data_IF_326210032731
#
_entry.id   IF_326210032731
#
_cell.length_a   1.000
_cell.length_b   1.000
_cell.length_c   1.000
_cell.angle_alpha   90.00
_cell.angle_beta   90.00
_cell.angle_gamma   90.00
#
_symmetry.space_group_name_H-M   'P 1'
#
loop_
_entity.id
_entity.type
_entity.pdbx_description
1 polymer ?
#
# COMPACT_ATOMS: atom_id res chain seq x y z
N UNK A 1 43.43 -22.05 -13.56
CA UNK A 1 42.79 -21.00 -13.98
C UNK A 1 42.29 -20.28 -12.65
N UNK A 2 42.56 -18.73 -13.12
CA UNK A 2 42.28 -17.64 -11.59
C UNK A 2 40.60 -17.70 -11.94
N UNK A 3 39.92 -18.00 -10.84
CA UNK A 3 38.44 -17.46 -11.04
C UNK A 3 38.58 -15.81 -10.55
N UNK A 4 38.29 -15.06 -11.41
CA UNK A 4 37.74 -13.82 -11.46
C UNK A 4 36.77 -13.36 -10.47
N UNK A 5 36.90 -12.70 -9.21
CA UNK A 5 35.75 -12.45 -8.26
C UNK A 5 35.81 -11.38 -8.81
N UNK A 6 34.43 -10.92 -9.89
CA UNK A 6 34.37 -9.75 -10.14
C UNK A 6 33.21 -9.17 -8.73
N UNK A 7 33.72 -7.96 -8.48
CA UNK A 7 33.29 -7.09 -7.21
C UNK A 7 32.16 -6.33 -8.33
N UNK A 8 31.33 -6.78 -7.86
CA UNK A 8 30.03 -6.31 -8.50
C UNK A 8 29.55 -4.21 -7.56
N UNK A 9 29.63 -3.52 -7.81
CA UNK A 9 29.69 -1.92 -7.10
C UNK A 9 28.41 -2.30 -6.27
N UNK A 10 28.35 -2.35 -5.16
CA UNK A 10 26.83 -2.10 -4.42
C UNK A 10 26.33 -0.96 -3.88
N UNK A 11 26.60 0.13 -5.10
CA UNK A 11 26.15 1.20 -4.74
C UNK A 11 24.56 1.93 -5.22
N UNK A 12 23.25 0.89 -5.71
CA UNK A 12 22.09 1.75 -5.98
C UNK A 12 20.87 0.92 -5.00
N UNK A 13 21.29 0.12 -4.03
CA UNK A 13 19.85 -0.47 -3.58
C UNK A 13 19.38 0.14 -2.35
N UNK A 14 19.81 1.27 -1.89
CA UNK A 14 19.38 1.75 -0.81
C UNK A 14 17.85 2.43 -0.50
N UNK A 15 18.11 3.43 -1.98
CA UNK A 15 16.98 4.10 -2.37
C UNK A 15 15.55 3.92 -1.48
N UNK A 16 15.06 2.59 -2.31
CA UNK A 16 13.91 2.29 -2.61
C UNK A 16 13.08 1.84 -0.90
N UNK A 17 13.65 1.25 0.05
CA UNK A 17 13.22 1.11 1.24
C UNK A 17 13.19 2.42 2.23
N UNK A 18 13.47 3.07 1.90
CA UNK A 18 13.53 4.68 2.05
C UNK A 18 12.28 5.54 1.54
N UNK A 19 12.13 4.87 0.58
CA UNK A 19 10.79 5.29 -0.34
C UNK A 19 9.37 4.47 0.45
N UNK A 20 9.84 3.45 0.64
CA UNK A 20 8.72 2.83 1.65
C UNK A 20 8.43 3.31 3.13
N UNK A 21 9.03 3.58 3.65
CA UNK A 21 9.25 3.67 4.52
C UNK A 21 8.72 5.39 5.22
N UNK A 22 8.60 6.31 3.85
CA UNK A 22 7.65 7.57 3.81
C UNK A 22 6.62 7.64 3.46
N UNK A 23 6.57 6.55 2.58
CA UNK A 23 4.91 6.45 2.01
C UNK A 23 4.44 5.76 3.43
N UNK A 24 5.17 4.86 4.18
CA UNK A 24 4.31 4.77 5.31
C UNK A 24 4.08 5.73 6.65
N UNK A 25 4.72 6.42 6.89
CA UNK A 25 4.69 7.65 7.54
C UNK A 25 3.82 8.51 6.67
N UNK A 26 4.10 8.85 6.17
CA UNK A 26 2.85 9.86 4.68
C UNK A 26 1.40 9.66 5.33
N UNK A 27 1.20 8.30 5.09
CA UNK A 27 -0.10 7.20 5.27
C UNK A 27 -0.69 7.50 6.48
N UNK A 28 0.19 6.69 7.44
CA UNK A 28 -0.02 7.19 9.06
C UNK A 28 -0.21 8.70 8.87
N UNK A 29 0.56 9.29 9.01
CA UNK A 29 0.57 10.92 9.25
C UNK A 29 -1.32 11.55 8.49
N UNK A 30 -1.32 11.94 7.34
CA UNK A 30 -2.70 11.70 6.96
C UNK A 30 -4.17 10.67 7.33
N UNK A 31 -3.60 9.41 7.85
CA UNK A 31 -4.75 9.00 8.63
C UNK A 31 -5.04 9.86 10.00
N UNK A 32 -4.19 10.12 10.85
CA UNK A 32 -4.09 10.85 12.07
C UNK A 32 -4.76 11.78 12.08
N UNK A 33 -4.55 13.24 11.03
CA UNK A 33 -5.05 14.17 10.65
C UNK A 33 -6.26 13.94 10.38
N UNK A 34 -6.62 13.08 9.89
CA UNK A 34 -7.93 12.66 9.07
C UNK A 34 -9.10 12.50 10.19
N UNK A 35 -8.27 11.16 11.17
CA UNK A 35 -9.07 11.03 12.25
C UNK A 35 -9.71 11.68 13.37
N UNK A 36 -8.47 12.77 13.86
CA UNK A 36 -8.85 13.74 14.87
C UNK A 36 -9.40 14.79 14.38
N UNK A 37 -9.13 15.47 13.07
CA UNK A 37 -10.36 16.25 12.16
C UNK A 37 -11.46 15.36 12.23
N UNK A 38 -12.36 14.30 12.23
CA UNK A 38 -13.59 13.59 11.76
C UNK A 38 -13.97 13.77 14.00
N UNK A 39 -12.92 13.15 14.77
CA UNK A 39 -13.58 13.25 16.03
C UNK A 39 -13.90 15.34 16.58
N UNK A 40 -12.89 15.63 16.18
CA UNK A 40 -13.67 16.85 16.60
C UNK A 40 -14.48 18.14 15.80
N UNK A 41 -14.99 17.72 14.70
CA UNK A 41 -15.31 18.55 13.48
C UNK A 41 -16.76 18.20 13.15
N UNK A 42 -16.44 16.64 12.99
CA UNK A 42 -17.99 16.28 12.50
C UNK A 42 -18.60 15.06 13.46
N UNK A 43 -18.04 14.41 14.24
CA UNK A 43 -18.58 13.66 14.74
C UNK A 43 -19.25 12.51 13.98
N UNK A 44 -19.34 12.30 12.41
CA UNK A 44 -19.61 11.52 11.84
C UNK A 44 -19.78 10.40 12.51
N UNK A 45 -20.23 9.16 12.98
CA UNK A 45 -20.09 7.86 13.60
C UNK A 45 -20.20 6.70 11.97
N UNK A 46 -20.39 6.92 10.69
CA UNK A 46 -20.05 6.19 9.80
C UNK A 46 -18.65 6.64 9.41
N UNK A 47 -18.26 7.47 8.98
CA UNK A 47 -16.89 8.11 9.25
C UNK A 47 -15.63 7.38 10.06
N UNK A 48 -16.31 7.61 11.43
CA UNK A 48 -15.48 7.26 12.55
C UNK A 48 -15.09 5.74 12.26
N UNK A 49 -16.39 4.69 11.94
CA UNK A 49 -16.08 3.51 11.78
C UNK A 49 -15.38 2.91 10.58
N UNK A 50 -15.26 3.88 9.30
CA UNK A 50 -14.30 3.76 8.46
C UNK A 50 -12.84 3.73 8.99
N UNK A 51 -12.45 5.11 9.52
CA UNK A 51 -11.20 5.61 10.01
C UNK A 51 -10.81 4.33 10.83
N UNK A 52 -11.73 3.91 11.82
CA UNK A 52 -11.45 2.83 12.77
C UNK A 52 -10.47 1.73 12.20
N UNK A 53 -11.44 0.93 10.80
CA UNK A 53 -11.38 -0.06 10.28
C UNK A 53 -9.87 0.36 9.41
N UNK A 54 -9.44 1.08 9.14
CA UNK A 54 -8.33 1.58 8.09
C UNK A 54 -7.10 1.97 9.50
N UNK A 55 -7.88 2.10 10.24
CA UNK A 55 -6.15 2.57 11.25
C UNK A 55 -6.45 1.23 11.96
N UNK A 56 -7.00 0.22 11.99
CA UNK A 56 -6.95 -1.52 12.58
C UNK A 56 -6.18 -1.87 11.31
N UNK A 57 -6.43 -1.75 10.08
CA UNK A 57 -5.59 -2.33 9.38
C UNK A 57 -3.97 -2.23 8.90
N UNK A 58 -4.40 -0.89 9.95
CA UNK A 58 -2.93 -0.04 9.09
C UNK A 58 -2.04 -0.48 10.80
N UNK A 59 -2.65 -0.63 11.82
CA UNK A 59 -1.77 -1.28 13.27
C UNK A 59 -1.32 -2.41 12.82
N UNK A 60 -2.33 -3.05 12.15
CA UNK A 60 -1.61 -4.77 11.70
C UNK A 60 -0.42 -5.05 11.29
N UNK A 61 -1.04 -4.19 9.86
CA UNK A 61 -0.01 -4.69 8.55
C UNK A 61 1.09 -3.91 9.23
N UNK A 62 1.42 -2.42 9.31
CA UNK A 62 2.74 -1.75 9.11
C UNK A 62 4.00 -1.94 10.13
N UNK A 63 3.36 -2.10 11.23
CA UNK A 63 4.40 -3.13 11.94
C UNK A 63 5.24 -4.81 11.81
N UNK A 64 4.12 -5.11 11.43
CA UNK A 64 4.60 -6.28 10.96
C UNK A 64 5.46 -6.60 9.52
N UNK A 65 4.95 -5.54 8.33
CA UNK A 65 5.57 -5.04 7.67
C UNK A 65 7.15 -4.90 8.14
N UNK A 66 7.42 -3.78 8.69
CA UNK A 66 8.76 -3.10 8.82
C UNK A 66 9.42 -4.29 9.79
N UNK A 67 8.91 -5.38 10.66
CA UNK A 67 9.68 -5.79 11.54
C UNK A 67 10.26 -6.97 10.72
N UNK A 68 9.36 -7.72 9.51
CA UNK A 68 10.13 -8.50 8.52
C UNK A 68 10.78 -8.10 7.60
N UNK A 69 10.63 -7.01 7.28
CA UNK A 69 11.67 -6.23 6.46
C UNK A 69 12.98 -5.88 7.16
N UNK A 70 12.96 -5.33 8.28
CA UNK A 70 14.27 -5.52 9.17
C UNK A 70 14.84 -6.93 9.09
N UNK A 71 14.05 -7.98 9.49
CA UNK A 71 14.56 -9.14 9.41
C UNK A 71 15.28 -9.82 8.34
N UNK A 72 15.40 -9.18 7.08
CA UNK A 72 15.20 -9.88 5.89
C UNK A 72 14.90 -11.15 5.39
N UNK A 73 13.52 -11.56 6.26
CA UNK A 73 12.91 -12.84 6.65
C UNK A 73 12.03 -13.00 5.17
N UNK A 74 12.08 -14.20 4.72
CA UNK A 74 11.06 -15.05 3.05
C UNK A 74 9.74 -15.13 3.91
N UNK A 75 9.14 -14.40 4.24
CA UNK A 75 7.55 -14.53 5.34
C UNK A 75 6.83 -14.30 4.27
N UNK A 76 5.96 -15.08 4.03
CA UNK A 76 5.24 -14.57 3.08
C UNK A 76 3.82 -13.31 3.24
N UNK A 77 4.24 -12.80 4.63
CA UNK A 77 3.65 -11.76 4.78
C UNK A 77 4.47 -10.19 4.81
N UNK A 78 5.29 -10.50 4.08
CA UNK A 78 6.18 -8.98 3.78
C UNK A 78 5.94 -8.92 2.36
N UNK A 79 5.30 -9.93 1.13
CA UNK A 79 5.27 -10.62 0.01
C UNK A 79 4.29 -8.97 -0.84
N UNK A 80 4.60 -8.79 -2.02
CA UNK A 80 4.33 -7.41 -2.86
C UNK A 80 3.03 -7.73 -2.91
N UNK A 81 2.52 -9.02 -3.22
CA UNK A 81 1.01 -9.46 -3.41
C UNK A 81 0.29 -8.97 -2.49
N UNK A 82 0.77 -8.99 -1.15
CA UNK A 82 0.02 -8.36 0.30
C UNK A 82 -0.24 -7.21 0.62
N UNK A 83 0.74 -6.39 0.12
CA UNK A 83 1.24 -5.04 0.02
C UNK A 83 0.12 -4.40 -0.97
N UNK A 84 -0.01 -4.63 -1.77
CA UNK A 84 -0.98 -4.66 -3.10
C UNK A 84 -2.49 -5.02 -2.50
N UNK A 85 -3.16 -6.10 -1.82
CA UNK A 85 -4.06 -6.35 -1.33
C UNK A 85 -4.55 -5.12 0.04
N UNK A 86 -3.35 -5.01 0.94
CA UNK A 86 -3.46 -3.89 1.80
C UNK A 86 -3.77 -2.27 1.16
N UNK A 87 -2.71 -1.99 0.35
CA UNK A 87 -3.24 -0.88 -0.12
C UNK A 87 -5.00 -1.13 -0.78
N UNK A 88 -5.09 -2.08 -1.82
CA UNK A 88 -6.15 -1.79 -2.58
C UNK A 88 -7.26 -1.84 -1.11
N UNK A 89 -7.43 -2.30 -0.60
CA UNK A 89 -8.47 -2.44 0.73
C UNK A 89 -8.36 -0.84 1.38
N UNK A 90 -6.91 -0.59 1.63
CA UNK A 90 -7.38 1.24 2.21
C UNK A 90 -7.25 2.05 0.99
N UNK A 91 -7.44 2.23 -0.26
CA UNK A 91 -7.55 2.75 -0.87
C UNK A 91 -9.50 3.02 -1.01
N UNK A 92 -10.20 1.53 -0.86
CA UNK A 92 -11.71 1.42 -0.81
C UNK A 92 -12.04 2.44 0.28
N UNK A 93 -11.35 2.03 1.74
CA UNK A 93 -11.95 2.85 2.69
C UNK A 93 -11.97 4.01 2.60
N UNK A 94 -10.51 4.86 2.03
CA UNK A 94 -10.51 6.39 1.79
C UNK A 94 -11.63 7.12 0.95
N UNK A 95 -11.75 6.21 -0.56
CA UNK A 95 -12.52 6.62 -1.25
C UNK A 95 -13.91 6.49 -0.59
N UNK A 96 -14.43 5.21 0.14
CA UNK A 96 -15.79 5.63 0.54
C UNK A 96 -15.98 6.97 1.55
N UNK A 97 -14.86 7.11 2.57
CA UNK A 97 -14.61 8.49 3.65
C UNK A 97 -14.78 9.62 2.61
N UNK A 98 -13.95 9.50 1.46
CA UNK A 98 -14.07 11.22 0.48
C UNK A 98 -15.83 11.12 0.04
N UNK A 99 -16.20 9.63 -0.73
CA UNK A 99 -17.41 10.32 -0.78
C UNK A 99 -18.54 10.21 0.14
N UNK A 100 -18.65 9.80 1.19
CA UNK A 100 -19.37 9.68 2.33
C UNK A 100 -19.16 11.23 2.92
N UNK A 101 -17.98 12.20 3.06
CA UNK A 101 -17.85 13.19 3.10
C UNK A 101 -18.14 14.66 2.24
N UNK A 102 -18.17 13.73 0.49
CA UNK A 102 -18.79 14.86 -0.05
C UNK A 102 -20.50 15.10 -0.09
N UNK A 103 -21.14 13.90 -0.09
CA UNK A 103 -22.28 13.62 0.42
C UNK A 103 -23.07 14.60 1.46
N UNK A 104 -22.32 14.43 2.80
CA UNK A 104 -22.75 15.18 3.80
C UNK A 104 -22.40 16.72 3.51
N UNK A 105 -21.39 17.02 2.96
CA UNK A 105 -21.20 18.49 2.38
C UNK A 105 -22.29 19.00 1.60
N UNK A 106 -22.52 18.18 0.61
CA UNK A 106 -23.88 18.69 -0.44
C UNK A 106 -25.26 18.64 0.39
N UNK A 107 -25.54 17.90 1.46
CA UNK A 107 -26.91 18.03 2.42
C UNK A 107 -26.97 18.80 3.33
N UNK A 108 -25.60 19.35 4.08
CA UNK A 108 -25.79 20.18 5.58
C UNK A 108 -25.83 21.39 4.40
N UNK A 109 -27.19 21.90 4.51
CA UNK A 109 -27.85 23.23 4.00
C UNK A 109 -27.11 24.61 4.60
N UNK A 110 -26.32 25.20 4.72
CA UNK A 110 -25.92 26.59 5.35
C UNK A 110 -27.40 27.07 6.19
N UNK A 111 -27.53 26.86 7.13
CA UNK A 111 -28.51 27.83 7.68
C UNK A 111 -28.05 29.26 7.60
N UNK A 112 -28.07 30.35 7.49
CA UNK A 112 -27.79 31.84 7.43
C UNK A 112 -28.33 31.89 8.76
N UNK A 113 -27.04 32.39 9.84
CA UNK A 113 -28.11 33.01 11.19
C UNK A 113 -28.17 34.73 10.68
N UNK A 114 -29.45 35.14 10.27
CA UNK A 114 -29.50 36.39 10.09
C UNK A 114 -29.94 36.91 11.37
N UNK A 115 -28.85 37.86 11.45
CA UNK A 115 -28.91 38.93 12.98
C UNK A 115 -29.21 40.45 12.26
N UNK A 116 -30.49 40.55 12.73
CA UNK A 116 -31.09 41.99 12.60
C UNK A 116 -30.52 43.18 13.44
N UNK A 117 -29.69 43.47 13.27
CA UNK A 117 -29.26 45.02 13.96
C UNK A 117 -30.53 45.81 13.69
N UNK A 118 -30.63 46.71 14.37
CA UNK A 118 -32.23 47.46 14.78
C UNK A 118 -31.92 48.71 13.71
N UNK A 119 -30.98 49.29 12.75
CA UNK A 119 -30.83 50.20 11.96
C UNK A 119 -30.46 49.66 10.04
N UNK A 120 -31.34 48.74 10.23
CA UNK A 120 -31.23 48.36 8.35
C UNK A 120 -30.42 47.47 7.76
N UNK A 121 -29.21 47.42 8.47
CA UNK A 121 -28.21 46.79 7.79
C UNK A 121 -28.11 44.90 8.12
N UNK A 122 -28.27 44.52 7.06
CA UNK A 122 -28.24 42.93 7.18
C UNK A 122 -26.80 42.62 7.27
N UNK A 123 -26.29 41.93 7.91
CA UNK A 123 -24.67 41.14 8.33
C UNK A 123 -25.08 39.34 8.14
N UNK A 124 -24.78 39.20 7.05
CA UNK A 124 -24.59 37.53 6.63
C UNK A 124 -23.71 36.97 7.57
N UNK A 125 -23.56 36.23 8.65
CA UNK A 125 -22.51 35.34 8.65
C UNK A 125 -22.54 34.11 7.82
N UNK A 126 -21.39 33.78 7.37
CA UNK A 126 -21.05 32.55 6.88
C UNK A 126 -21.32 31.69 7.46
N UNK A 127 -21.68 30.87 7.39
CA UNK A 127 -21.70 29.58 9.14
C UNK A 127 -20.77 28.45 8.20
N UNK A 128 -19.31 28.78 9.03
CA UNK A 128 -18.27 27.57 8.77
C UNK A 128 -18.59 25.94 7.89
N UNK A 129 -19.67 25.71 8.27
CA UNK A 129 -20.09 24.49 7.91
C UNK A 129 -20.23 23.21 6.72
N UNK A 130 -19.80 24.27 5.55
CA UNK A 130 -19.94 23.15 4.65
C UNK A 130 -18.23 23.16 4.23
N UNK A 131 -17.16 24.46 5.05
CA UNK A 131 -16.05 24.62 4.52
C UNK A 131 -14.91 23.12 5.29
N UNK A 132 -15.54 22.72 6.31
CA UNK A 132 -14.83 21.46 7.15
C UNK A 132 -15.07 20.50 6.65
N UNK A 133 -16.22 20.03 5.96
CA UNK A 133 -17.07 19.24 5.52
C UNK A 133 -15.78 18.65 3.81
N UNK A 134 -16.04 19.99 3.09
CA UNK A 134 -15.47 19.88 2.36
C UNK A 134 -14.20 19.38 2.63
N UNK A 135 -13.54 19.79 3.16
CA UNK A 135 -11.70 20.06 3.55
C UNK A 135 -11.79 18.68 3.93
N UNK A 136 -11.96 17.75 4.64
CA UNK A 136 -12.39 16.27 5.13
C UNK A 136 -12.32 15.58 3.78
N UNK A 137 -13.53 15.23 3.15
CA UNK A 137 -13.64 15.00 1.72
C UNK A 137 -12.22 15.13 0.91
N UNK A 138 -11.91 16.25 0.57
CA UNK A 138 -10.20 16.68 0.22
C UNK A 138 -9.28 16.06 0.29
N UNK A 139 -9.62 15.85 1.87
CA UNK A 139 -8.62 14.75 2.85
C UNK A 139 -8.33 13.43 2.39
N UNK A 140 -9.52 13.12 2.57
CA UNK A 140 -9.91 11.11 1.67
C UNK A 140 -9.55 11.07 0.49
N UNK A 141 -9.79 12.29 -0.38
CA UNK A 141 -9.46 11.86 -1.55
C UNK A 141 -7.94 11.91 -2.02
N UNK A 142 -7.06 13.23 -1.00
CA UNK A 142 -5.61 13.33 -1.52
C UNK A 142 -5.18 11.98 -0.69
N UNK A 143 -5.66 11.26 0.30
CA UNK A 143 -4.97 10.18 1.04
C UNK A 143 -5.14 9.14 -0.53
N UNK A 144 -6.45 8.80 -1.03
CA UNK A 144 -6.60 8.11 -1.91
C UNK A 144 -6.07 8.05 -3.27
N UNK A 145 -5.03 8.98 -3.52
CA UNK A 145 -4.45 9.34 -4.70
C UNK A 145 -2.94 9.32 -4.20
N UNK A 146 -2.72 9.41 -2.95
CA UNK A 146 -1.28 8.76 -2.50
C UNK A 146 -1.50 7.32 -2.30
N UNK A 147 -2.31 6.65 -2.08
CA UNK A 147 -2.23 5.18 -2.05
C UNK A 147 -2.20 4.58 -3.63
N UNK A 148 -2.70 5.13 -4.31
CA UNK A 148 -2.82 4.97 -5.75
C UNK A 148 -1.41 5.16 -5.79
N UNK A 149 -0.60 5.90 -6.15
CA UNK A 149 0.95 6.32 -6.60
C UNK A 149 1.84 5.52 -5.62
N UNK A 150 1.71 4.98 -4.29
CA UNK A 150 2.49 3.72 -3.85
C UNK A 150 2.02 2.84 -4.82
N UNK A 151 0.72 2.06 -5.14
CA UNK A 151 0.51 1.28 -5.96
C UNK A 151 0.72 1.07 -7.21
N UNK A 152 1.15 2.49 -7.14
CA UNK A 152 1.47 2.45 -8.75
C UNK A 152 3.04 2.33 -8.79
N UNK A 153 3.68 2.87 -8.17
CA UNK A 153 5.63 3.06 -8.01
C UNK A 153 5.31 0.77 -7.17
N UNK A 154 4.82 0.33 -6.72
CA UNK A 154 5.08 -1.00 -5.92
C UNK A 154 4.99 -2.01 -7.80
N UNK A 155 4.16 -1.61 -8.68
CA UNK A 155 3.77 -2.90 -9.58
C UNK A 155 4.96 -1.76 -10.85
N UNK A 156 5.59 -0.63 -11.06
CA UNK A 156 6.19 -0.81 -11.32
C UNK A 156 8.14 -1.22 -11.24
N UNK A 157 8.31 -0.82 -9.55
CA UNK A 157 9.07 -2.33 -8.89
C UNK A 157 9.34 -3.52 -9.44
N UNK A 158 7.88 -4.07 -9.13
CA UNK A 158 7.88 -5.16 -9.59
C UNK A 158 8.12 -5.60 -11.21
N UNK A 159 7.70 -4.85 -12.04
CA UNK A 159 7.78 -5.09 -13.33
C UNK A 159 9.12 -4.75 -13.60
N UNK A 160 10.16 -3.94 -13.06
CA UNK A 160 11.30 -3.46 -13.37
C UNK A 160 12.14 -4.40 -12.69
N UNK A 161 12.45 -4.63 -11.79
CA UNK A 161 13.15 -5.88 -11.27
C UNK A 161 12.83 -7.39 -11.83
N UNK A 162 11.63 -7.60 -11.82
CA UNK A 162 11.42 -8.86 -12.36
C UNK A 162 11.61 -9.16 -14.03
N UNK A 163 12.22 -8.61 -14.56
CA UNK A 163 12.22 -8.39 -16.05
C UNK A 163 12.29 -9.60 -17.07
N UNK A 164 12.37 -10.93 -15.95
CA UNK A 164 11.95 -12.29 -17.06
C UNK A 164 10.88 -13.46 -15.98
N UNK A 165 10.60 -12.76 -14.91
CA UNK A 165 9.68 -13.59 -14.02
C UNK A 165 8.36 -13.15 -14.68
N UNK A 166 7.18 -14.55 -14.57
CA UNK A 166 5.87 -13.60 -15.07
C UNK A 166 5.59 -12.62 -13.96
N UNK A 167 4.89 -11.93 -14.30
CA UNK A 167 4.02 -11.33 -13.19
C UNK A 167 3.46 -11.82 -11.94
N UNK A 168 3.27 -12.77 -11.91
CA UNK A 168 2.34 -13.08 -10.95
C UNK A 168 3.50 -13.61 -9.92
N UNK A 169 4.73 -14.24 -10.28
CA UNK A 169 5.58 -14.51 -9.69
C UNK A 169 6.92 -12.92 -9.14
N UNK A 170 6.60 -12.14 -9.89
CA UNK A 170 6.69 -10.86 -9.07
C UNK A 170 6.18 -10.71 -7.48
N UNK A 171 4.91 -10.47 -7.81
CA UNK A 171 3.97 -10.48 -6.57
C UNK A 171 4.07 -11.53 -5.62
N UNK A 172 5.20 -12.63 -5.76
CA UNK A 172 5.41 -13.15 -4.44
C UNK A 172 6.56 -13.13 -4.15
N UNK A 173 7.42 -12.28 -4.25
CA UNK A 173 8.63 -11.73 -3.81
C UNK A 173 8.63 -10.48 -2.68
N UNK A 174 9.31 -10.74 -1.45
CA UNK A 174 9.35 -10.16 -0.79
C UNK A 174 9.88 -8.54 -0.97
N UNK A 175 8.76 -7.75 -0.36
CA UNK A 175 8.55 -6.51 -1.15
C UNK A 175 10.08 -5.88 -1.08
N UNK A 176 10.65 -5.79 0.38
CA UNK A 176 11.77 -5.09 0.47
C UNK A 176 13.10 -5.39 -0.47
N UNK A 177 13.08 -6.57 -0.86
CA UNK A 177 14.12 -7.26 -1.95
C UNK A 177 14.00 -6.71 -3.25
N UNK A 178 12.29 -6.73 -3.56
CA UNK A 178 11.88 -5.93 -4.55
C UNK A 178 12.23 -4.51 -5.16
N UNK A 179 11.64 -3.68 -3.79
CA UNK A 179 12.46 -2.63 -3.58
C UNK A 179 14.04 -2.22 -4.07
N UNK A 180 14.81 -2.98 -3.22
CA UNK A 180 16.12 -2.92 -3.16
C UNK A 180 16.82 -3.52 -4.58
N UNK A 181 16.28 -4.28 -5.45
CA UNK A 181 16.71 -4.61 -6.90
C UNK A 181 18.06 -6.12 -6.22
N UNK A 182 18.20 -6.45 -4.97
CA UNK A 182 19.10 -7.83 -4.98
C UNK A 182 18.30 -8.96 -5.72
N UNK A 183 18.15 -8.82 -6.64
CA UNK A 183 17.64 -10.25 -7.20
C UNK A 183 18.78 -11.09 -7.15
N UNK A 184 19.74 -11.83 -6.13
CA UNK A 184 20.41 -12.86 -7.00
C UNK A 184 19.75 -13.87 -7.92
N UNK A 185 20.70 -13.85 -9.48
CA UNK A 185 19.93 -15.00 -9.92
C UNK A 185 20.12 -16.27 -9.67
N UNK A 186 20.37 -16.85 -8.02
CA UNK A 186 20.64 -18.33 -7.72
C UNK A 186 19.81 -19.24 -7.86
N UNK A 187 18.56 -18.86 -8.19
CA UNK A 187 17.82 -19.98 -8.55
C UNK A 187 17.08 -20.20 -9.71
N UNK A 188 17.58 -19.61 -10.78
CA UNK A 188 17.32 -20.18 -12.35
C UNK A 188 18.19 -21.09 -13.27
N UNK A 189 19.26 -21.04 -12.50
CA UNK A 189 20.72 -21.95 -13.10
C UNK A 189 19.94 -23.38 -12.02
N UNK A 190 19.74 -23.27 -11.16
CA UNK A 190 19.50 -24.72 -9.96
C UNK A 190 18.31 -25.11 -10.10
N UNK A 191 17.10 -24.23 -10.27
CA UNK A 191 16.02 -25.22 -11.32
C UNK A 191 15.67 -25.75 -12.46
N UNK A 192 16.63 -25.49 -13.38
CA UNK A 192 16.74 -25.87 -14.40
C UNK A 192 17.89 -27.39 -13.98
N UNK A 193 18.75 -27.02 -13.06
CA UNK A 193 19.03 -28.26 -12.43
C UNK A 193 17.72 -29.27 -12.03
N UNK A 194 17.00 -29.95 -12.63
CA UNK A 194 16.42 -30.92 -11.90
C UNK A 194 16.71 -31.76 -10.53
N UNK A 195 16.73 -31.90 -9.98
CA UNK A 195 17.34 -32.22 -8.72
C UNK A 195 17.55 -33.74 -9.35
N UNK A 196 18.65 -34.23 -9.03
CA UNK A 196 18.62 -36.32 -9.96
C UNK A 196 17.80 -37.04 -9.44
N UNK A 197 17.30 -36.74 -8.23
CA UNK A 197 16.12 -37.76 -7.72
C UNK A 197 14.97 -37.92 -8.59
N UNK A 198 14.74 -36.73 -9.42
CA UNK A 198 13.20 -36.76 -10.35
C UNK A 198 13.47 -37.32 -11.55
N UNK A 199 14.26 -36.99 -11.87
CA UNK A 199 14.78 -37.83 -13.04
C UNK A 199 15.30 -39.47 -12.92
N UNK A 200 16.21 -39.64 -12.02
CA UNK A 200 15.87 -41.21 -11.56
C UNK A 200 14.53 -41.86 -11.34
N UNK A 201 13.61 -41.00 -10.93
CA UNK A 201 12.83 -41.48 -10.84
C UNK A 201 11.67 -41.85 -12.24
N UNK A 202 12.02 -40.84 -13.02
CA UNK A 202 11.28 -40.62 -14.31
C UNK A 202 11.78 -42.08 -14.92
N UNK A 203 13.24 -41.88 -14.73
CA UNK A 203 13.76 -43.09 -15.61
C UNK A 203 13.81 -44.33 -15.00
N UNK A 204 13.45 -44.36 -14.02
CA UNK A 204 13.00 -46.04 -13.39
C UNK A 204 11.69 -46.35 -13.62
N UNK A 205 10.72 -45.60 -14.14
CA UNK A 205 9.00 -45.58 -14.60
C UNK A 205 9.33 -45.97 -15.41
N UNK A 206 10.23 -45.52 -16.89
CA UNK A 206 10.12 -46.25 -18.67
C UNK A 206 10.82 -47.86 -18.29
N UNK A 207 12.07 -47.84 -17.27
CA UNK A 207 12.66 -49.29 -17.67
C UNK A 207 11.50 -49.89 -17.01
N UNK A 208 10.70 -50.15 -16.15
CA UNK A 208 9.87 -51.18 -15.78
C UNK A 208 8.83 -51.12 -16.76
N UNK A 209 8.09 -50.36 -17.62
CA UNK A 209 7.26 -50.48 -18.68
C UNK A 209 7.90 -51.14 -19.98
N UNK A 210 9.28 -51.25 -19.93
CA UNK A 210 9.81 -52.25 -21.07
C UNK A 210 10.12 -53.24 -21.01
N UNK A 211 9.66 -54.22 -19.86
CA UNK A 211 9.80 -55.79 -20.06
C UNK A 211 8.79 -56.82 -19.49
N UNK A 212 7.47 -56.13 -20.46
CA UNK A 212 6.27 -56.96 -20.94
C UNK A 212 6.23 -57.30 -22.17
#
# INVERSE_FOLDING_TARGET
>A
MPTQTQTQPRSRSRGGNIVRYVLFALSFVLFLIALLLNIFLTGSIINLALHCAAGLLMLLYVPAAVILSAKDSDSRFDQAGVEVAYLTIQMALWLASGIVFAIEAAWVTCSYTVTIYNNRRYRFYSTICTQRLAGLSALGFIHFILLAGWLIWLAYAAHHTGGRMSSTQAFKLPTHRLVVGRYERKGQDGLLRASPTDQEKEQRRSDSISTV
#
